data_IF_591326764405
#
_entry.id   IF_591326764405
#
_cell.length_a   1.000
_cell.length_b   1.000
_cell.length_c   1.000
_cell.angle_alpha   90.00
_cell.angle_beta   90.00
_cell.angle_gamma   90.00
#
_symmetry.space_group_name_H-M   'P 1'
#
loop_
_entity.id
_entity.type
_entity.pdbx_description
1 polymer ?
#
# COMPACT_ATOMS: atom_id res chain seq x y z
N UNK A 1 11.23 2.94 -29.18
CA UNK A 1 10.19 2.57 -30.36
C UNK A 1 8.42 2.05 -29.78
N UNK A 2 7.90 2.57 -30.93
CA UNK A 2 6.24 2.47 -31.10
C UNK A 2 5.58 0.76 -30.71
N UNK A 3 4.83 0.68 -30.02
CA UNK A 3 4.59 -0.57 -29.99
C UNK A 3 3.80 -1.27 -31.35
N UNK A 4 4.21 -2.53 -31.57
CA UNK A 4 3.74 -2.91 -33.31
C UNK A 4 3.10 -3.94 -32.70
N UNK A 5 2.15 -4.87 -33.50
CA UNK A 5 2.33 -6.30 -33.26
C UNK A 5 3.27 -7.25 -34.14
N UNK A 6 3.57 -8.64 -33.84
CA UNK A 6 4.12 -8.49 -34.39
C UNK A 6 3.83 -9.54 -36.05
N UNK A 7 4.50 -9.29 -36.64
CA UNK A 7 3.89 -9.62 -38.67
C UNK A 7 3.28 -11.07 -38.33
N UNK A 8 3.57 -12.43 -37.36
CA UNK A 8 3.11 -13.29 -37.38
C UNK A 8 1.49 -13.47 -36.84
N UNK A 9 1.11 -12.18 -36.10
CA UNK A 9 -0.25 -12.43 -34.97
C UNK A 9 -1.15 -11.59 -36.23
N UNK A 10 -2.41 -11.99 -36.40
CA UNK A 10 -3.81 -11.64 -37.01
C UNK A 10 -4.81 -10.78 -35.72
N UNK A 11 -5.89 -10.52 -36.53
CA UNK A 11 -7.01 -10.81 -35.43
C UNK A 11 -7.31 -11.91 -35.40
N UNK A 12 -7.61 -13.15 -35.97
CA UNK A 12 -7.96 -14.75 -35.42
C UNK A 12 -6.20 -14.86 -34.35
N UNK A 13 -5.16 -14.55 -34.29
CA UNK A 13 -4.42 -14.60 -33.46
C UNK A 13 -4.96 -13.48 -32.09
N UNK A 14 -5.11 -12.72 -31.95
CA UNK A 14 -5.66 -11.89 -30.89
C UNK A 14 -6.77 -12.45 -30.22
N UNK A 15 -8.09 -13.46 -30.89
CA UNK A 15 -9.10 -13.77 -30.44
C UNK A 15 -8.82 -15.05 -29.97
N UNK A 16 -8.26 -16.12 -30.77
CA UNK A 16 -7.50 -17.05 -30.11
C UNK A 16 -6.48 -16.98 -28.67
N UNK A 17 -5.78 -15.96 -28.75
CA UNK A 17 -5.24 -15.77 -27.20
C UNK A 17 -6.48 -15.16 -26.11
N UNK A 18 -7.53 -14.31 -26.48
CA UNK A 18 -8.00 -13.65 -25.43
C UNK A 18 -9.62 -14.79 -24.82
N UNK A 19 -9.50 -15.90 -25.78
CA UNK A 19 -10.07 -16.41 -25.71
C UNK A 19 -9.65 -17.99 -24.77
N UNK A 20 -8.24 -18.01 -25.37
CA UNK A 20 -7.52 -19.41 -24.40
C UNK A 20 -6.77 -18.45 -22.52
N UNK A 21 -6.42 -17.25 -22.64
CA UNK A 21 -6.60 -16.51 -21.28
C UNK A 21 -8.11 -17.13 -20.21
N UNK A 22 -9.38 -16.15 -20.78
CA UNK A 22 -10.31 -16.02 -20.27
C UNK A 22 -10.62 -17.53 -20.05
N UNK A 23 -10.95 -18.55 -20.88
CA UNK A 23 -11.27 -19.73 -20.18
C UNK A 23 -10.36 -20.20 -19.14
N UNK A 24 -8.73 -20.08 -18.84
CA UNK A 24 -7.74 -20.48 -17.93
C UNK A 24 -8.22 -19.76 -16.67
N UNK A 25 -8.81 -18.23 -16.92
CA UNK A 25 -9.03 -17.47 -15.89
C UNK A 25 -10.11 -18.28 -15.42
N UNK A 26 -11.65 -18.48 -16.05
CA UNK A 26 -12.42 -18.95 -15.01
C UNK A 26 -12.50 -20.66 -14.18
N UNK A 27 -11.28 -20.88 -14.63
CA UNK A 27 -11.29 -22.42 -14.29
C UNK A 27 -10.31 -22.66 -12.60
N UNK A 28 -9.08 -20.94 -12.41
CA UNK A 28 -7.90 -20.93 -12.20
C UNK A 28 -7.94 -19.32 -11.00
N UNK A 29 -8.65 -18.86 -11.24
CA UNK A 29 -8.80 -17.47 -10.64
C UNK A 29 -9.17 -17.99 -9.01
N UNK A 30 -8.56 -17.07 -7.97
CA UNK A 30 -8.69 -17.09 -6.51
C UNK A 30 -9.78 -16.40 -6.15
N UNK A 31 -10.75 -17.47 -5.14
CA UNK A 31 -11.43 -16.76 -4.63
C UNK A 31 -11.38 -15.85 -3.64
N UNK A 32 -11.87 -14.13 -4.15
CA UNK A 32 -10.92 -13.51 -3.20
C UNK A 32 -12.39 -12.29 -2.95
N UNK A 33 -11.93 -11.62 -1.49
CA UNK A 33 -13.47 -11.11 -1.17
C UNK A 33 -13.91 -10.01 -2.28
N UNK A 34 -13.29 -9.43 -2.75
CA UNK A 34 -13.77 -8.24 -3.48
C UNK A 34 -13.73 -8.66 -5.04
N UNK A 35 -13.62 -10.20 -5.62
CA UNK A 35 -14.36 -10.45 -6.56
C UNK A 35 -16.09 -10.96 -6.48
N UNK A 36 -16.50 -10.71 -5.41
CA UNK A 36 -17.86 -11.22 -4.98
C UNK A 36 -18.79 -9.63 -5.15
N UNK A 37 -19.94 -10.00 -5.27
CA UNK A 37 -21.28 -8.78 -5.39
C UNK A 37 -21.36 -8.42 -4.45
N UNK A 38 -22.19 -6.94 -3.94
CA UNK A 38 -22.26 -6.55 -2.86
C UNK A 38 -22.95 -7.45 -1.59
N UNK A 39 -23.26 -8.57 -1.53
CA UNK A 39 -24.22 -9.43 -1.31
C UNK A 39 -23.10 -10.40 -0.43
N UNK A 40 -21.91 -10.54 -1.14
CA UNK A 40 -21.07 -11.68 -1.21
C UNK A 40 -21.41 -12.87 -1.83
N UNK A 41 -22.02 -12.61 -2.88
CA UNK A 41 -22.34 -13.79 -4.00
C UNK A 41 -21.18 -13.87 -4.42
N UNK A 42 -21.03 -15.51 -5.14
CA UNK A 42 -19.82 -15.12 -6.32
C UNK A 42 -20.60 -15.35 -7.24
N UNK A 43 -19.97 -14.69 -8.65
CA UNK A 43 -20.30 -14.08 -9.73
C UNK A 43 -21.52 -13.50 -10.29
N UNK A 44 -21.91 -12.45 -9.31
CA UNK A 44 -22.35 -11.53 -9.58
C UNK A 44 -21.91 -10.19 -10.60
N UNK A 45 -22.42 -8.82 -10.59
CA UNK A 45 -21.55 -8.02 -10.60
C UNK A 45 -20.88 -7.20 -9.69
N UNK A 46 -19.62 -7.21 -9.82
CA UNK A 46 -18.64 -6.59 -8.68
C UNK A 46 -19.07 -5.31 -8.34
N UNK A 47 -18.50 -5.45 -6.82
CA UNK A 47 -19.22 -3.85 -6.73
C UNK A 47 -17.94 -2.62 -6.66
N UNK A 48 -18.26 -1.80 -7.23
CA UNK A 48 -17.00 -0.72 -7.52
C UNK A 48 -16.39 -0.18 -6.26
N UNK A 49 -17.19 -0.30 -5.30
CA UNK A 49 -16.54 0.54 -3.67
C UNK A 49 -16.00 -0.59 -3.26
N UNK A 50 -16.19 -1.87 -3.30
CA UNK A 50 -15.11 -3.08 -2.59
C UNK A 50 -14.09 -3.05 -3.99
N UNK A 51 -14.27 -3.06 -5.29
CA UNK A 51 -13.08 -3.61 -6.34
C UNK A 51 -11.69 -2.19 -5.76
N UNK A 52 -12.52 -0.63 -6.01
CA UNK A 52 -11.80 0.01 -5.66
C UNK A 52 -10.63 0.20 -4.03
N UNK A 53 -11.67 -0.44 -2.85
CA UNK A 53 -10.95 -0.06 -1.62
C UNK A 53 -9.79 -1.40 -2.14
N UNK A 54 -10.02 -2.58 -2.91
CA UNK A 54 -9.29 -3.83 -2.82
C UNK A 54 -7.90 -2.79 -3.64
N UNK A 55 -8.20 -2.58 -4.40
CA UNK A 55 -7.22 -2.23 -5.51
C UNK A 55 -6.18 -0.99 -5.01
N UNK A 56 -6.74 -0.19 -4.38
CA UNK A 56 -5.84 1.04 -3.36
C UNK A 56 -4.60 -0.02 -2.30
N UNK A 57 -5.24 -0.84 -1.69
CA UNK A 57 -4.78 -2.03 -0.88
C UNK A 57 -3.38 -2.76 -1.20
N UNK A 58 -3.76 -3.33 -2.52
CA UNK A 58 -3.00 -3.81 -3.13
C UNK A 58 -1.95 -3.46 -3.81
N UNK A 59 -1.63 -1.89 -3.97
CA UNK A 59 -0.74 -1.27 -4.39
C UNK A 59 0.76 -1.50 -3.55
N UNK A 60 1.29 -2.46 -3.92
CA UNK A 60 2.85 -2.53 -3.10
C UNK A 60 2.90 -3.58 -1.80
N UNK A 61 1.34 -4.12 -1.56
CA UNK A 61 1.28 -5.24 -0.30
C UNK A 61 0.30 -6.57 -0.99
N UNK A 62 0.51 -7.49 -0.63
CA UNK A 62 0.41 -8.79 -1.24
C UNK A 62 -0.84 -8.96 -0.86
N UNK A 63 -1.22 -9.64 -1.54
CA UNK A 63 -3.09 -10.45 -1.74
C UNK A 63 -3.05 -10.77 0.01
N UNK A 64 -2.54 -11.84 0.31
CA UNK A 64 -2.44 -12.78 1.42
C UNK A 64 -2.03 -11.65 2.81
N UNK A 65 -1.46 -10.96 2.93
CA UNK A 65 -1.78 -9.72 3.48
C UNK A 65 -3.27 -8.71 3.52
N UNK A 66 -3.49 -8.34 2.67
CA UNK A 66 -4.52 -7.55 1.99
C UNK A 66 -6.06 -8.07 2.73
N UNK A 67 -5.97 -9.39 2.40
CA UNK A 67 -7.61 -9.91 2.96
C UNK A 67 -7.93 -9.76 4.09
N UNK A 68 -7.65 -9.93 5.46
CA UNK A 68 -8.01 -9.73 6.76
C UNK A 68 -8.23 -8.49 7.34
N UNK A 69 -7.32 -7.24 6.10
CA UNK A 69 -7.54 -5.91 6.16
C UNK A 69 -8.87 -5.68 5.68
N UNK A 70 -9.10 -5.80 4.54
CA UNK A 70 -9.97 -5.66 3.66
C UNK A 70 -11.43 -5.48 3.96
N UNK A 71 -11.56 -7.32 4.94
CA UNK A 71 -12.33 -7.61 5.27
C UNK A 71 -12.95 -6.96 6.75
N UNK A 72 -12.15 -6.52 7.23
CA UNK A 72 -12.16 -5.61 8.54
C UNK A 72 -12.77 -4.19 8.16
N UNK A 73 -11.90 -4.01 7.02
CA UNK A 73 -12.28 -2.23 6.77
C UNK A 73 -13.96 -2.26 6.05
N UNK A 74 -14.12 -2.97 5.06
CA UNK A 74 -15.28 -2.75 4.25
C UNK A 74 -16.60 -3.68 5.32
N UNK A 75 -16.08 -4.16 6.61
CA UNK A 75 -17.30 -4.76 7.82
C UNK A 75 -17.42 -2.99 8.44
N UNK A 76 -16.37 -2.08 8.73
CA UNK A 76 -15.88 -1.04 9.61
C UNK A 76 -16.81 -0.27 8.54
N UNK A 77 -16.75 0.02 7.36
CA UNK A 77 -17.15 1.36 6.57
C UNK A 77 -17.13 0.18 5.42
N UNK A 78 -18.94 -0.04 4.96
CA UNK A 78 -19.49 -0.81 4.10
C UNK A 78 -19.47 -0.43 2.76
N UNK A 79 -19.36 1.26 2.53
CA UNK A 79 -19.66 2.09 1.18
C UNK A 79 -18.70 3.14 1.28
N UNK A 80 -19.21 4.45 0.34
CA UNK A 80 -18.50 5.27 0.35
C UNK A 80 -19.41 6.19 1.03
N UNK A 81 -19.57 6.46 1.40
CA UNK A 81 -20.47 7.52 2.47
C UNK A 81 -20.39 7.57 3.48
N UNK A 82 -20.40 5.78 4.00
CA UNK A 82 -19.81 5.63 5.34
C UNK A 82 -17.79 6.00 5.25
N UNK A 83 -17.57 5.21 4.42
CA UNK A 83 -15.91 6.09 4.16
C UNK A 83 -15.78 7.43 4.35
N UNK A 84 -16.88 8.47 3.52
CA UNK A 84 -16.54 9.96 3.39
C UNK A 84 -17.06 10.37 5.03
N UNK A 85 -17.93 9.73 5.75
CA UNK A 85 -18.35 10.19 6.97
C UNK A 85 -17.67 9.87 7.69
N UNK A 86 -16.56 9.17 7.65
CA UNK A 86 -15.91 8.48 8.86
C UNK A 86 -14.99 9.65 9.37
N UNK A 87 -14.32 9.71 10.40
CA UNK A 87 -13.15 10.45 10.91
C UNK A 87 -11.83 9.74 10.39
N UNK A 88 -11.17 10.78 10.46
CA UNK A 88 -9.82 10.10 9.39
C UNK A 88 -9.00 9.35 10.41
N UNK A 89 -8.84 9.54 11.74
CA UNK A 89 -7.95 8.39 12.63
C UNK A 89 -8.90 7.26 12.78
N UNK A 90 -10.21 7.33 12.42
CA UNK A 90 -10.33 6.26 12.30
C UNK A 90 -10.55 4.94 10.76
N UNK A 91 -10.13 5.94 9.63
CA UNK A 91 -9.51 5.42 8.52
C UNK A 91 -8.02 4.97 8.83
N UNK A 92 -7.49 5.95 9.44
CA UNK A 92 -5.91 5.18 9.54
C UNK A 92 -5.41 3.83 11.19
N UNK A 93 -6.58 3.97 11.60
CA UNK A 93 -6.89 3.50 12.82
C UNK A 93 -6.85 1.51 11.66
N UNK A 94 -8.03 1.63 10.70
CA UNK A 94 -8.38 0.40 10.16
C UNK A 94 -7.09 -0.04 9.15
N UNK A 95 -6.43 0.79 8.75
CA UNK A 95 -5.35 0.67 7.63
C UNK A 95 -4.26 0.49 8.12
N UNK A 96 -3.88 0.55 10.06
CA UNK A 96 -3.02 0.29 10.94
C UNK A 96 -2.11 -1.28 10.05
N UNK A 97 -0.74 -0.91 9.74
CA UNK A 97 -0.10 -2.37 9.87
C UNK A 97 0.10 -2.23 7.97
N UNK A 98 -0.79 -2.06 7.29
CA UNK A 98 -0.73 -2.24 5.21
C UNK A 98 0.20 -1.88 4.87
N UNK A 99 0.67 -0.17 5.70
CA UNK A 99 1.49 0.78 5.31
C UNK A 99 0.96 1.75 4.18
N UNK A 100 2.13 2.77 3.77
CA UNK A 100 2.16 4.13 2.59
C UNK A 100 0.94 4.24 3.06
N UNK A 101 0.44 4.64 4.06
CA UNK A 101 -0.69 5.58 4.50
C UNK A 101 -1.26 6.62 4.31
N UNK A 102 -0.55 7.27 3.32
CA UNK A 102 -0.75 8.65 1.74
C UNK A 102 -1.61 7.40 1.09
N UNK A 103 -1.66 6.27 0.78
CA UNK A 103 -3.25 5.90 0.49
C UNK A 103 -4.28 5.59 0.86
N UNK A 104 -4.26 5.45 2.29
CA UNK A 104 -5.88 5.39 2.89
C UNK A 104 -6.11 7.10 3.05
N UNK A 105 -5.17 8.02 3.18
CA UNK A 105 -5.90 9.34 3.05
C UNK A 105 -6.51 9.84 1.48
N UNK A 106 -5.78 9.35 0.65
CA UNK A 106 -6.18 9.84 -0.80
C UNK A 106 -7.19 9.12 -1.03
N UNK A 107 -7.41 7.43 -0.23
CA UNK A 107 -8.83 6.73 -0.29
C UNK A 107 -10.20 7.76 0.27
N UNK A 108 -9.72 7.96 1.55
CA UNK A 108 -10.92 8.99 2.35
C UNK A 108 -10.97 10.22 1.50
N UNK A 109 -10.30 10.99 1.28
CA UNK A 109 -10.47 12.26 0.20
C UNK A 109 -11.11 11.93 -0.78
N UNK A 110 -10.80 10.90 -1.78
CA UNK A 110 -11.80 10.98 -2.65
C UNK A 110 -13.32 10.46 -2.76
N UNK A 111 -13.56 9.38 -1.33
CA UNK A 111 -14.52 9.61 -0.67
C UNK A 111 -15.53 10.66 -0.57
N UNK A 112 -14.50 11.45 0.30
CA UNK A 112 -15.64 12.97 0.50
C UNK A 112 -16.35 13.42 -0.56
N UNK A 113 -14.93 13.62 -1.79
CA UNK A 113 -15.22 14.65 -3.01
C UNK A 113 -16.54 13.09 -3.86
N UNK A 114 -16.40 12.00 -3.84
CA UNK A 114 -17.83 11.24 -4.71
C UNK A 114 -19.21 11.06 -3.65
N UNK A 115 -18.75 11.37 -2.42
CA UNK A 115 -20.25 11.74 -1.53
C UNK A 115 -20.56 12.97 -2.07
N UNK A 116 -19.78 13.84 -1.97
CA UNK A 116 -20.28 15.43 -2.11
C UNK A 116 -21.54 15.30 -3.91
N UNK A 117 -20.38 14.87 -4.45
CA UNK A 117 -21.15 14.93 -6.03
C UNK A 117 -22.13 13.47 -6.48
N UNK A 118 -21.70 12.24 -5.90
CA UNK A 118 -22.81 11.22 -6.61
C UNK A 118 -23.52 10.32 -5.07
N UNK A 119 -24.83 10.48 -4.94
CA UNK A 119 -25.29 10.41 -3.59
C UNK A 119 -25.70 8.79 -3.59
N UNK A 120 -25.62 8.39 -4.61
CA UNK A 120 -26.45 6.94 -4.55
C UNK A 120 -25.95 6.25 -5.51
N UNK A 121 -24.92 6.50 -6.51
CA UNK A 121 -24.22 4.91 -6.74
C UNK A 121 -22.40 5.74 -7.35
N UNK A 122 -21.51 4.88 -7.44
CA UNK A 122 -20.38 5.13 -7.86
C UNK A 122 -20.67 5.24 -9.01
N UNK A 123 -20.09 6.41 -10.01
CA UNK A 123 -20.15 6.57 -11.39
C UNK A 123 -19.46 5.60 -12.37
N UNK A 124 -19.61 5.22 -13.46
CA UNK A 124 -19.10 4.75 -14.53
C UNK A 124 -18.22 5.81 -15.57
N UNK A 125 -18.16 7.13 -15.48
CA UNK A 125 -17.44 8.18 -15.78
C UNK A 125 -16.24 8.12 -15.99
N UNK A 126 -15.15 8.18 -16.49
CA UNK A 126 -13.62 8.18 -16.38
C UNK A 126 -13.36 9.38 -15.91
N UNK A 127 -14.03 10.45 -16.66
CA UNK A 127 -13.49 12.00 -15.76
C UNK A 127 -13.91 12.29 -14.73
N UNK A 128 -14.79 11.56 -13.68
CA UNK A 128 -14.90 11.85 -12.77
C UNK A 128 -13.51 10.74 -11.93
N UNK A 129 -13.40 9.81 -12.37
CA UNK A 129 -12.25 9.38 -11.31
C UNK A 129 -11.14 9.88 -11.47
N UNK A 130 -10.63 10.38 -12.82
CA UNK A 130 -9.32 10.72 -12.77
C UNK A 130 -9.23 11.80 -12.11
N UNK A 131 -10.15 12.86 -12.09
CA UNK A 131 -10.31 14.10 -11.18
C UNK A 131 -10.02 13.22 -9.65
N UNK A 132 -10.17 12.39 -9.15
CA UNK A 132 -10.06 11.85 -7.64
C UNK A 132 -8.57 11.88 -7.12
N UNK A 133 -8.40 12.80 -6.08
CA UNK A 133 -7.17 12.29 -5.20
C UNK A 133 -6.94 10.69 -4.99
N UNK A 134 -5.14 10.92 -5.48
CA UNK A 134 -4.67 9.40 -5.73
C UNK A 134 -5.44 7.85 -6.42
N UNK A 135 -6.77 8.57 -7.50
CA UNK A 135 -6.74 8.14 -8.78
C UNK A 135 -5.84 8.14 -9.78
N UNK A 136 -5.20 7.72 -9.95
CA UNK A 136 -4.06 7.47 -11.37
C UNK A 136 -4.53 6.35 -12.62
N UNK A 137 -4.01 6.36 -13.67
CA UNK A 137 -4.57 5.74 -15.19
C UNK A 137 -4.72 4.32 -14.12
N UNK A 138 -4.01 3.44 -13.40
CA UNK A 138 -4.16 2.38 -13.17
C UNK A 138 -5.82 1.99 -12.22
N UNK A 139 -5.63 2.61 -11.07
CA UNK A 139 -6.96 2.39 -10.39
C UNK A 139 -8.34 2.90 -10.97
N UNK A 140 -8.11 3.72 -11.76
CA UNK A 140 -9.18 4.26 -12.84
C UNK A 140 -9.48 2.88 -14.04
N UNK A 141 -8.27 2.57 -14.36
CA UNK A 141 -8.56 1.17 -15.51
C UNK A 141 -9.12 -0.08 -14.63
N UNK A 142 -8.82 0.02 -13.69
CA UNK A 142 -8.95 -1.68 -12.53
C UNK A 142 -10.39 -1.07 -12.09
N UNK A 143 -10.50 -0.24 -11.27
CA UNK A 143 -12.39 0.29 -11.05
C UNK A 143 -13.48 -0.08 -12.26
N UNK A 144 -13.05 0.72 -12.70
CA UNK A 144 -13.57 1.00 -14.21
C UNK A 144 -14.13 -0.36 -15.25
N UNK A 145 -13.49 -1.19 -15.30
CA UNK A 145 -13.19 -2.29 -16.18
C UNK A 145 -13.69 -3.29 -15.54
N UNK A 146 -13.30 -3.78 -14.23
CA UNK A 146 -13.70 -4.46 -13.34
C UNK A 146 -15.32 -4.42 -12.89
N UNK A 147 -15.52 -3.66 -12.36
CA UNK A 147 -16.99 -3.62 -11.78
C UNK A 147 -18.09 -3.01 -13.01
N UNK A 148 -17.67 -1.86 -13.89
CA UNK A 148 -18.56 -2.10 -15.26
C UNK A 148 -18.10 -2.32 -16.27
N UNK A 149 -17.33 -3.07 -16.67
CA UNK A 149 -16.75 -4.29 -17.68
C UNK A 149 -16.15 -3.26 -19.09
N UNK A 150 -15.75 -1.72 -18.62
CA UNK A 150 -15.28 -0.52 -19.25
C UNK A 150 -14.02 -1.10 -20.29
N UNK A 151 -14.12 -0.85 -21.28
CA UNK A 151 -12.74 -0.93 -22.00
C UNK A 151 -11.87 -0.18 -21.55
N UNK A 152 -11.36 -0.18 -20.65
CA UNK A 152 -10.26 0.49 -19.93
C UNK A 152 -8.78 -0.89 -19.74
N UNK A 153 -7.39 -0.53 -20.37
CA UNK A 153 -5.99 -1.54 -19.74
C UNK A 153 -5.69 -1.51 -18.12
N UNK A 154 -5.18 -2.00 -17.87
CA UNK A 154 -4.67 -1.87 -16.25
C UNK A 154 -3.18 -2.24 -16.82
N UNK A 155 -2.14 -1.75 -16.56
CA UNK A 155 -0.84 -2.59 -16.14
C UNK A 155 0.24 -2.36 -14.67
N UNK A 156 -0.17 -3.37 -14.32
CA UNK A 156 0.69 -3.34 -12.96
C UNK A 156 2.27 -4.17 -13.08
N UNK A 157 2.83 -4.57 -11.94
CA UNK A 157 3.97 -5.18 -12.23
C UNK A 157 3.50 -6.63 -12.60
N UNK A 158 2.61 -7.48 -12.22
CA UNK A 158 2.46 -8.83 -12.85
C UNK A 158 1.51 -8.38 -14.66
N UNK A 159 0.64 -7.93 -14.79
CA UNK A 159 0.39 -7.80 -16.34
C UNK A 159 1.51 -7.03 -17.30
N UNK A 160 2.10 -6.51 -16.67
CA UNK A 160 3.39 -5.73 -17.35
C UNK A 160 4.61 -6.53 -17.91
N UNK A 161 4.58 -7.44 -16.21
CA UNK A 161 5.47 -8.88 -17.27
C UNK A 161 4.96 -9.50 -18.14
N UNK A 162 4.10 -10.35 -18.15
CA UNK A 162 3.01 -11.13 -18.74
C UNK A 162 3.37 -10.55 -19.91
N UNK A 163 2.72 -9.30 -20.48
CA UNK A 163 2.93 -8.41 -21.48
C UNK A 163 4.36 -8.01 -21.92
N UNK A 164 5.58 -7.95 -21.82
CA UNK A 164 6.55 -8.05 -21.87
C UNK A 164 6.95 -9.00 -22.39
N UNK A 165 6.69 -9.99 -21.59
CA UNK A 165 7.33 -11.56 -22.08
C UNK A 165 6.39 -12.08 -23.03
N UNK A 166 5.26 -11.83 -23.33
CA UNK A 166 4.17 -12.41 -24.49
C UNK A 166 4.88 -11.51 -26.02
N UNK A 167 5.36 -10.51 -26.13
CA UNK A 167 5.79 -9.62 -27.25
C UNK A 167 7.30 -10.07 -26.97
N UNK A 168 8.07 -10.25 -26.32
CA UNK A 168 9.36 -10.64 -26.69
C UNK A 168 9.66 -9.17 -25.71
N UNK A 169 9.35 -7.68 -25.21
CA UNK A 169 9.99 -6.67 -25.06
C UNK A 169 11.51 -6.51 -24.53
N UNK A 170 12.30 -6.50 -25.23
CA UNK A 170 14.43 -6.72 -24.43
C UNK A 170 13.99 -5.02 -23.58
N UNK A 171 13.49 -3.98 -24.08
CA UNK A 171 13.80 -2.78 -23.25
C UNK A 171 12.68 -2.90 -22.01
N UNK A 172 13.11 -1.82 -20.88
CA UNK A 172 12.71 -1.55 -19.31
C UNK A 172 10.77 -1.23 -19.70
N UNK A 173 10.29 -1.88 -19.67
CA UNK A 173 8.59 -1.47 -19.76
C UNK A 173 8.22 -0.57 -18.77
N UNK A 174 9.41 -0.24 -17.63
CA UNK A 174 8.42 0.13 -16.55
C UNK A 174 8.98 1.70 -16.35
N UNK A 175 9.82 2.72 -17.59
CA UNK A 175 10.15 4.00 -17.87
C UNK A 175 10.17 4.12 -19.22
N UNK A 176 10.50 5.61 -19.22
CA UNK A 176 10.01 6.44 -20.66
C UNK A 176 9.34 5.57 -21.62
N UNK A 177 10.10 5.34 -22.82
CA UNK A 177 9.30 5.04 -23.82
C UNK A 177 8.83 3.42 -23.92
N UNK A 178 9.55 2.54 -22.92
CA UNK A 178 8.66 1.41 -22.49
C UNK A 178 7.56 1.66 -22.00
N UNK A 179 7.48 2.57 -21.03
CA UNK A 179 6.18 2.73 -20.30
C UNK A 179 5.36 2.89 -21.16
N UNK A 180 5.43 3.43 -22.43
CA UNK A 180 3.93 3.67 -23.49
C UNK A 180 4.07 2.79 -23.96
N UNK A 181 4.84 1.57 -24.52
CA UNK A 181 4.96 0.69 -25.25
C UNK A 181 4.24 -0.14 -24.34
N UNK A 182 4.06 -0.84 -23.39
CA UNK A 182 3.01 -1.43 -22.54
C UNK A 182 1.83 -0.98 -22.19
N UNK A 183 1.65 0.01 -22.16
CA UNK A 183 0.47 0.74 -22.22
C UNK A 183 -0.26 0.07 -23.42
N UNK A 184 0.38 0.38 -24.87
CA UNK A 184 -0.62 0.11 -25.91
C UNK A 184 -0.56 -1.13 -25.85
N UNK A 185 0.51 -2.16 -25.50
CA UNK A 185 0.24 -3.12 -26.19
C UNK A 185 -0.89 -3.78 -24.88
N UNK A 186 -1.29 -3.36 -24.08
CA UNK A 186 -2.00 -3.57 -22.85
C UNK A 186 -3.55 -3.48 -23.18
N UNK A 187 -3.65 -1.90 -23.98
CA UNK A 187 -4.74 -1.86 -25.14
C UNK A 187 -5.27 -2.54 -26.30
N UNK A 188 -4.24 -2.78 -27.03
CA UNK A 188 -4.46 -3.43 -28.01
C UNK A 188 -4.93 -5.04 -27.80
N UNK A 189 -4.57 -5.84 -26.65
CA UNK A 189 -5.38 -7.64 -26.55
C UNK A 189 -6.18 -7.18 -25.39
N UNK A 190 -6.43 -5.84 -25.04
CA UNK A 190 -8.01 -5.92 -24.52
C UNK A 190 -8.85 -6.19 -25.56
N UNK A 191 -9.93 -7.27 -25.23
CA UNK A 191 -10.94 -7.59 -25.64
C UNK A 191 -12.22 -6.65 -25.24
N UNK A 192 -13.11 -6.49 -26.25
CA UNK A 192 -14.34 -5.74 -26.37
C UNK A 192 -15.08 -6.26 -25.47
N UNK A 193 -15.41 -7.11 -24.85
CA UNK A 193 -16.45 -7.94 -23.29
C UNK A 193 -15.57 -8.66 -22.43
N UNK A 194 -15.79 -8.56 -21.61
CA UNK A 194 -15.24 -8.97 -20.36
C UNK A 194 -14.04 -8.55 -20.51
N UNK A 195 -14.12 -7.29 -20.21
CA UNK A 195 -12.62 -6.48 -20.43
C UNK A 195 -11.81 -6.85 -18.99
N UNK A 196 -12.65 -6.01 -17.60
CA UNK A 196 -12.29 -6.80 -16.16
C UNK A 196 -11.93 -8.52 -15.98
N UNK A 197 -12.76 -8.98 -16.47
CA UNK A 197 -12.14 -9.89 -16.27
C UNK A 197 -10.29 -10.60 -17.16
N UNK A 198 -10.46 -10.19 -18.02
CA UNK A 198 -9.15 -10.54 -18.84
C UNK A 198 -8.16 -9.47 -18.36
N UNK A 199 -8.34 -8.56 -17.73
CA UNK A 199 -7.55 -7.18 -16.87
C UNK A 199 -7.06 -8.37 -15.43
N UNK A 200 -7.94 -8.83 -14.97
CA UNK A 200 -7.73 -9.84 -13.96
C UNK A 200 -6.79 -10.94 -14.21
N UNK A 201 -7.63 -11.58 -15.22
CA UNK A 201 -6.78 -12.65 -15.81
C UNK A 201 -5.08 -12.57 -16.09
N UNK A 202 -4.86 -11.53 -17.07
CA UNK A 202 -3.05 -11.06 -16.83
C UNK A 202 -2.57 -10.47 -15.41
N UNK A 203 -3.18 -10.49 -14.81
CA UNK A 203 -2.63 -9.96 -13.33
C UNK A 203 -2.65 -11.39 -12.64
N UNK A 204 -3.81 -12.25 -12.54
CA UNK A 204 -3.41 -13.60 -12.25
C UNK A 204 -2.63 -14.67 -12.52
N UNK A 205 -2.53 -14.14 -14.15
CA UNK A 205 -1.49 -15.40 -15.14
C UNK A 205 -0.04 -14.81 -14.75
N UNK A 206 0.22 -13.59 -14.37
CA UNK A 206 1.17 -13.10 -13.78
C UNK A 206 1.97 -13.48 -12.48
N UNK A 207 0.45 -13.70 -11.37
CA UNK A 207 0.71 -13.70 -9.90
C UNK A 207 1.28 -15.90 -9.69
N UNK A 208 0.56 -16.03 -10.50
CA UNK A 208 0.60 -18.09 -10.51
C UNK A 208 1.27 -18.52 -11.56
N UNK A 209 1.84 -18.05 -12.60
CA UNK A 209 2.25 -18.94 -13.64
C UNK A 209 3.38 -18.22 -14.29
N UNK A 210 3.07 -16.98 -14.65
CA UNK A 210 4.45 -16.04 -15.26
C UNK A 210 5.17 -15.52 -14.19
N UNK A 211 5.51 -16.24 -13.05
CA UNK A 211 6.32 -15.44 -12.27
C UNK A 211 7.50 -15.10 -12.30
N UNK A 212 7.95 -14.03 -11.67
CA UNK A 212 9.64 -13.39 -11.92
C UNK A 212 10.61 -13.86 -12.25
N UNK A 213 10.59 -15.56 -11.14
CA UNK A 213 12.10 -16.37 -11.68
C UNK A 213 11.22 -17.53 -11.61
N UNK A 214 11.96 -18.20 -12.18
CA UNK A 214 11.44 -19.73 -12.58
C UNK A 214 9.47 -20.19 -13.31
N UNK A 215 9.00 -19.17 -14.08
CA UNK A 215 7.90 -19.20 -14.43
C UNK A 215 7.21 -20.41 -15.25
N UNK A 216 6.54 -20.88 -14.87
CA UNK A 216 6.25 -22.00 -15.24
C UNK A 216 5.62 -21.76 -16.42
N UNK A 217 5.84 -22.37 -17.62
CA UNK A 217 6.02 -22.12 -18.43
C UNK A 217 4.84 -23.24 -19.52
N UNK A 218 4.92 -24.26 -18.99
CA UNK A 218 4.61 -25.61 -19.24
C UNK A 218 3.08 -25.63 -19.41
N UNK A 219 2.79 -24.81 -18.05
CA UNK A 219 1.34 -24.68 -17.30
C UNK A 219 0.56 -23.30 -18.64
N UNK A 220 1.08 -22.26 -19.13
CA UNK A 220 0.81 -21.20 -19.14
C UNK A 220 0.42 -21.29 -20.84
N UNK A 221 -1.22 -20.64 -20.50
CA UNK A 221 -1.88 -21.15 -21.53
C UNK A 221 -1.89 -20.18 -23.19
N UNK A 222 -1.00 -19.45 -22.70
CA UNK A 222 -0.46 -18.50 -23.71
C UNK A 222 0.74 -18.86 -24.57
N UNK A 223 1.04 -20.26 -23.95
CA UNK A 223 2.43 -20.50 -24.16
C UNK A 223 2.96 -20.40 -25.78
N UNK A 224 2.05 -20.86 -26.66
CA UNK A 224 2.06 -20.99 -28.12
C UNK A 224 1.67 -19.97 -28.88
N UNK A 225 2.07 -18.65 -28.07
CA UNK A 225 2.13 -17.42 -28.24
C UNK A 225 3.03 -16.73 -27.57
N UNK A 226 3.77 -17.13 -26.80
CA UNK A 226 4.76 -16.06 -26.13
C UNK A 226 5.88 -15.99 -26.44
N UNK A 227 6.72 -15.18 -27.11
CA UNK A 227 7.53 -14.74 -28.11
C UNK A 227 8.92 -14.68 -27.28
N UNK A 228 8.88 -14.37 -25.49
CA UNK A 228 10.27 -15.14 -24.79
C UNK A 228 10.41 -16.53 -24.35
N UNK A 229 9.43 -16.96 -24.49
CA UNK A 229 9.10 -18.61 -24.51
C UNK A 229 10.02 -19.16 -24.88
N UNK A 230 9.32 -19.10 -26.84
CA UNK A 230 10.14 -19.03 -28.28
C UNK A 230 11.55 -18.80 -28.33
N UNK A 231 11.95 -17.52 -27.68
CA UNK A 231 13.29 -17.14 -27.79
C UNK A 231 14.30 -17.66 -26.57
N UNK A 232 13.60 -18.85 -25.45
CA UNK A 232 14.43 -18.83 -24.49
C UNK A 232 15.05 -17.32 -23.66
N UNK A 233 14.08 -16.51 -23.55
CA UNK A 233 14.24 -15.13 -22.80
C UNK A 233 13.25 -14.71 -21.65
N UNK A 234 12.36 -15.35 -21.31
CA UNK A 234 11.52 -15.23 -20.23
C UNK A 234 12.07 -14.71 -18.71
N UNK A 235 13.32 -15.49 -18.27
CA UNK A 235 14.04 -15.16 -17.44
C UNK A 235 14.83 -13.51 -17.58
N UNK A 236 14.70 -13.31 -18.71
CA UNK A 236 15.52 -11.53 -18.88
C UNK A 236 14.94 -10.58 -19.01
N UNK A 237 13.49 -11.29 -19.19
CA UNK A 237 12.35 -10.08 -20.14
C UNK A 237 11.83 -10.52 -18.47
N UNK A 238 11.05 -8.81 -18.07
CA UNK A 238 11.66 -7.78 -18.19
C UNK A 238 13.02 -7.25 -17.80
N UNK A 239 14.12 -6.39 -17.83
CA UNK A 239 15.51 -6.19 -17.62
C UNK A 239 15.42 -6.52 -15.90
N UNK A 240 15.95 -6.90 -15.36
CA UNK A 240 15.89 -6.94 -13.49
C UNK A 240 16.06 -5.03 -13.53
N UNK A 241 15.85 -5.19 -12.40
CA UNK A 241 15.70 -4.00 -11.17
C UNK A 241 16.74 -3.94 -10.54
N UNK A 242 17.86 -2.74 -10.64
CA UNK A 242 18.78 -2.89 -9.80
C UNK A 242 18.04 -2.41 -8.05
N UNK A 243 18.59 -2.80 -7.31
CA UNK A 243 17.98 -2.75 -6.29
C UNK A 243 18.50 -1.10 -5.57
N UNK A 244 17.59 0.08 -5.16
CA UNK A 244 18.03 0.97 -4.48
C UNK A 244 19.61 0.62 -3.60
N UNK A 245 20.01 1.35 -3.18
CA UNK A 245 21.56 1.17 -2.42
C UNK A 245 20.37 1.66 -0.98
N UNK A 246 21.09 1.14 0.20
CA UNK A 246 20.41 0.81 1.63
C UNK A 246 20.97 2.14 2.21
N UNK A 247 20.05 3.12 2.84
CA UNK A 247 21.24 4.08 3.75
C UNK A 247 20.48 3.42 4.90
N UNK A 248 21.78 3.06 6.29
CA UNK A 248 21.53 3.09 7.38
C UNK A 248 21.11 4.30 8.15
N UNK A 249 20.24 4.18 8.86
CA UNK A 249 19.96 5.51 10.01
C UNK A 249 19.35 4.54 11.50
N UNK A 250 20.38 5.72 12.27
CA UNK A 250 20.12 5.06 13.88
C UNK A 250 19.06 6.48 14.37
N UNK A 251 18.04 5.92 15.32
CA UNK A 251 17.10 6.93 16.11
C UNK A 251 16.86 6.28 16.83
N UNK A 252 16.86 7.89 17.95
CA UNK A 252 16.31 7.61 19.51
C UNK A 252 14.96 7.94 19.56
N UNK A 253 14.14 7.08 20.37
CA UNK A 253 12.72 7.56 20.42
C UNK A 253 12.87 7.24 22.11
N UNK A 254 11.68 8.35 22.16
CA UNK A 254 11.65 8.66 23.84
C UNK A 254 10.33 8.85 24.32
N UNK A 255 10.42 7.58 25.17
CA UNK A 255 9.05 7.34 26.02
C UNK A 255 8.34 8.46 27.25
N UNK A 256 8.38 9.48 26.52
CA UNK A 256 8.35 10.93 28.18
C UNK A 256 7.13 10.28 28.98
N UNK A 257 7.30 10.15 30.32
CA UNK A 257 6.47 10.05 31.31
C UNK A 257 6.32 11.28 32.44
N UNK A 258 4.41 11.00 32.69
CA UNK A 258 4.28 11.96 33.81
C UNK A 258 3.34 10.68 34.61
N UNK A 259 4.06 10.79 35.82
CA UNK A 259 2.89 9.54 36.28
C UNK A 259 2.91 8.29 35.78
N UNK A 260 1.63 7.79 35.91
CA UNK A 260 1.05 6.49 35.00
C UNK A 260 0.81 7.03 33.27
N UNK A 261 0.73 8.26 32.99
CA UNK A 261 1.13 9.01 31.26
C UNK A 261 2.35 8.77 30.78
N UNK A 262 2.18 8.71 29.64
CA UNK A 262 2.95 8.84 28.88
C UNK A 262 2.66 9.94 27.50
N UNK A 263 3.69 10.40 27.02
CA UNK A 263 3.06 11.78 26.22
C UNK A 263 3.07 10.96 24.72
N UNK A 264 1.79 11.16 24.43
CA UNK A 264 1.75 10.82 22.55
C UNK A 264 1.88 11.93 21.80
N UNK A 265 2.21 12.02 20.54
CA UNK A 265 2.75 13.01 19.95
C UNK A 265 2.05 13.25 18.51
N UNK A 266 1.10 14.01 17.99
CA UNK A 266 0.68 13.81 16.59
C UNK A 266 1.66 14.65 15.47
N UNK A 267 2.06 13.93 14.55
CA UNK A 267 2.95 14.32 12.82
C UNK A 267 1.48 15.08 12.49
N UNK A 268 2.41 16.51 11.99
CA UNK A 268 1.64 17.40 11.16
C UNK A 268 0.88 16.53 9.56
N UNK A 269 0.00 17.63 9.01
CA UNK A 269 -0.71 16.91 8.36
C UNK A 269 0.31 16.60 6.63
N UNK A 270 1.00 17.80 6.82
CA UNK A 270 2.13 18.01 5.94
C UNK A 270 3.34 17.48 6.22
N UNK A 271 3.79 16.78 7.28
CA UNK A 271 5.10 15.61 7.08
C UNK A 271 5.41 14.29 6.39
N UNK A 272 6.44 14.84 6.09
CA UNK A 272 7.31 13.87 4.87
C UNK A 272 6.64 12.13 4.83
N UNK A 273 6.58 11.42 6.24
CA UNK A 273 5.78 10.08 6.53
C UNK A 273 5.01 10.40 7.45
N UNK A 274 4.18 9.43 7.88
CA UNK A 274 3.54 9.19 8.64
C UNK A 274 2.25 9.98 8.90
N UNK A 275 1.77 11.47 8.05
CA UNK A 275 1.04 12.25 8.21
C UNK A 275 -0.03 12.32 9.30
N UNK A 276 -0.86 12.81 10.01
CA UNK A 276 -1.52 12.63 10.88
C UNK A 276 -1.88 11.37 11.61
N UNK A 277 -0.82 10.69 12.32
CA UNK A 277 -0.62 9.11 12.80
C UNK A 277 0.30 9.95 14.32
N UNK A 278 0.23 9.00 15.44
CA UNK A 278 0.67 9.14 16.53
C UNK A 278 2.11 8.75 16.79
N UNK A 279 2.64 8.95 17.67
CA UNK A 279 4.04 8.49 18.05
C UNK A 279 4.78 9.01 19.12
N UNK A 280 5.81 8.11 20.00
CA UNK A 280 6.43 8.83 20.69
C UNK A 280 7.36 9.52 19.93
N UNK A 281 8.04 10.89 21.16
CA UNK A 281 8.93 11.69 19.85
C UNK A 281 10.18 10.87 19.48
N UNK A 282 10.48 11.05 18.31
CA UNK A 282 11.81 10.73 17.61
C UNK A 282 12.48 10.89 16.62
N UNK A 283 13.74 10.86 16.88
CA UNK A 283 14.63 11.99 15.63
C UNK A 283 16.13 10.73 15.37
N UNK A 284 16.92 11.41 14.37
CA UNK A 284 17.93 10.33 13.84
C UNK A 284 19.08 11.16 15.29
N UNK A 285 19.89 9.98 15.54
CA UNK A 285 20.92 10.00 16.45
C UNK A 285 22.31 10.38 15.67
N UNK A 286 23.01 11.20 16.04
CA UNK A 286 24.48 11.51 15.54
C UNK A 286 25.47 10.49 15.62
N UNK A 287 26.30 9.88 15.07
CA UNK A 287 26.94 8.54 14.59
C UNK A 287 27.81 8.16 16.24
N UNK A 288 28.32 9.29 17.09
CA UNK A 288 28.51 8.72 18.40
C UNK A 288 28.03 9.33 19.36
N UNK A 289 27.23 9.67 19.07
CA UNK A 289 26.05 10.77 20.04
C UNK A 289 25.43 9.75 21.40
N UNK A 290 25.91 9.56 22.49
CA UNK A 290 25.44 8.72 23.50
C UNK A 290 23.66 8.38 23.29
N UNK A 291 23.27 7.70 24.05
CA UNK A 291 21.95 7.49 23.62
C UNK A 291 20.88 8.45 24.78
N UNK A 292 21.14 8.43 25.95
CA UNK A 292 21.16 8.62 26.85
C UNK A 292 20.82 10.92 26.12
N UNK A 293 21.96 10.83 26.01
CA UNK A 293 22.39 12.28 25.52
C UNK A 293 21.07 13.22 24.46
N UNK A 294 20.92 12.02 23.71
CA UNK A 294 20.07 12.15 22.37
C UNK A 294 18.94 12.19 22.89
N UNK A 295 18.20 11.05 23.96
CA UNK A 295 17.11 11.08 24.40
C UNK A 295 16.76 12.33 25.03
N UNK A 296 17.23 13.16 25.62
CA UNK A 296 16.98 14.46 26.46
C UNK A 296 17.51 15.56 25.42
N UNK A 297 18.10 15.60 24.45
CA UNK A 297 17.81 16.14 23.24
C UNK A 297 16.81 16.15 22.83
N UNK A 298 16.50 15.12 21.78
CA UNK A 298 15.08 14.63 21.04
C UNK A 298 14.00 15.27 22.19
N UNK A 299 13.88 15.25 23.24
CA UNK A 299 12.42 15.71 24.13
C UNK A 299 12.85 16.75 24.15
N UNK A 300 13.62 17.33 24.41
CA UNK A 300 13.74 19.25 24.30
C UNK A 300 13.53 19.88 23.01
N UNK A 301 13.86 19.16 21.53
CA UNK A 301 14.03 19.91 20.55
C UNK A 301 12.54 19.59 19.92
N UNK A 302 11.65 18.45 20.26
CA UNK A 302 10.52 18.12 19.15
C UNK A 302 9.49 18.23 20.68
N UNK A 303 9.47 18.01 21.52
CA UNK A 303 8.58 19.03 22.81
C UNK A 303 8.90 20.19 23.38
N UNK A 304 9.64 20.83 23.22
CA UNK A 304 10.25 21.62 24.81
C UNK A 304 10.31 21.26 25.96
N UNK A 305 10.18 19.81 26.19
CA UNK A 305 10.06 19.36 27.41
C UNK A 305 11.65 19.15 28.01
N UNK A 306 11.77 18.90 29.28
CA UNK A 306 13.43 18.91 29.66
C UNK A 306 12.59 17.63 30.52
N UNK A 307 13.52 16.75 30.65
CA UNK A 307 13.75 14.74 30.69
C UNK A 307 15.05 14.29 31.78
N UNK A 308 14.75 13.30 32.68
CA UNK A 308 16.06 12.54 33.09
C UNK A 308 15.89 11.36 32.27
N UNK A 309 16.66 10.81 31.45
CA UNK A 309 16.68 9.90 30.82
C UNK A 309 17.16 8.49 31.51
N UNK A 310 16.05 7.36 31.01
CA UNK A 310 16.15 6.00 32.23
C UNK A 310 16.50 5.09 31.26
N UNK A 311 15.91 3.92 31.47
CA UNK A 311 15.62 2.60 30.84
C UNK A 311 16.00 2.76 29.20
N UNK A 312 16.49 1.49 28.70
CA UNK A 312 16.45 1.06 27.12
C UNK A 312 15.24 0.48 27.36
N UNK A 313 14.10 0.25 26.62
CA UNK A 313 12.62 -0.32 26.26
C UNK A 313 12.98 -1.34 25.93
N UNK A 314 13.45 -0.64 24.92
CA UNK A 314 13.43 -1.73 23.28
C UNK A 314 14.16 -1.03 21.99
N UNK A 315 14.72 -1.79 21.31
CA UNK A 315 15.04 -1.20 19.99
C UNK A 315 14.41 -2.31 18.79
N UNK A 316 14.18 -1.37 18.04
CA UNK A 316 13.19 -2.03 16.97
C UNK A 316 14.06 -1.20 15.34
N UNK A 317 14.54 -3.00 14.83
CA UNK A 317 15.05 -2.58 13.39
C UNK A 317 13.30 -2.02 12.45
N UNK A 318 13.78 -1.50 11.90
CA UNK A 318 12.85 -1.66 10.29
C UNK A 318 13.11 -0.99 8.93
N UNK A 319 12.65 -1.32 8.42
CA UNK A 319 12.70 -0.34 7.12
C UNK A 319 11.64 0.30 6.42
N UNK A 320 12.05 1.43 5.75
CA UNK A 320 11.13 2.60 4.99
C UNK A 320 11.72 2.91 3.93
N UNK A 321 11.22 2.41 2.45
CA UNK A 321 11.80 2.57 1.38
C UNK A 321 13.48 2.04 1.32
N UNK A 322 14.05 3.13 1.66
CA UNK A 322 15.65 2.96 1.30
C UNK A 322 16.58 2.91 2.56
N UNK A 323 15.71 3.29 3.59
CA UNK A 323 16.33 3.61 4.62
C UNK A 323 16.27 1.89 5.79
N UNK A 324 16.85 1.62 6.70
CA UNK A 324 17.05 0.48 7.31
C UNK A 324 17.25 1.07 8.44
N UNK A 325 16.41 1.05 9.56
CA UNK A 325 15.98 2.44 10.62
C UNK A 325 16.34 1.39 12.16
N UNK A 326 17.45 1.92 12.60
CA UNK A 326 17.46 0.84 13.86
C UNK A 326 16.95 2.15 15.28
N UNK A 327 16.12 1.65 15.68
CA UNK A 327 15.27 3.00 16.89
C UNK A 327 15.36 2.29 18.16
N UNK A 328 16.05 3.25 18.70
CA UNK A 328 16.35 2.58 20.24
C UNK A 328 15.42 3.55 21.26
N UNK A 329 14.31 2.60 21.85
CA UNK A 329 13.40 3.55 22.48
C UNK A 329 14.23 4.17 23.91
N UNK A 330 13.73 4.78 24.67
CA UNK A 330 14.31 5.08 25.59
C UNK A 330 13.31 5.60 26.58
N UNK A 331 13.14 5.16 27.86
CA UNK A 331 12.29 5.73 29.20
C UNK A 331 12.70 6.96 29.70
N UNK A 332 11.88 7.88 29.75
CA UNK A 332 12.51 9.04 30.47
C UNK A 332 11.30 9.97 31.45
N UNK A 333 11.99 10.65 32.38
CA UNK A 333 10.66 10.94 33.49
C UNK A 333 11.23 12.61 32.72
N UNK A 334 9.56 13.27 33.08
CA UNK A 334 9.57 14.53 32.96
C UNK A 334 10.09 15.07 34.21
N UNK A 335 10.64 16.16 34.16
CA UNK A 335 11.53 17.18 34.77
C UNK A 335 10.64 18.42 34.95
N UNK A 336 10.08 18.85 36.10
CA UNK A 336 9.47 20.02 36.44
C UNK A 336 8.00 19.86 35.92
N UNK A 337 7.19 21.27 35.88
CA UNK A 337 5.59 21.43 34.91
C UNK A 337 6.26 21.83 33.81
N UNK A 338 7.01 21.83 32.73
CA UNK A 338 7.03 21.91 31.68
C UNK A 338 5.82 21.82 30.67
N UNK A 339 5.57 23.05 30.11
CA UNK A 339 4.49 22.65 29.03
C UNK A 339 4.88 22.24 27.55
N UNK A 340 4.14 21.31 27.48
CA UNK A 340 4.62 20.88 25.82
C UNK A 340 4.61 22.16 24.80
N UNK A 341 5.57 22.50 24.29
CA UNK A 341 5.49 23.69 23.16
C UNK A 341 5.95 22.46 21.61
N UNK A 342 4.60 22.73 20.76
CA UNK A 342 5.03 22.09 19.75
C UNK A 342 6.08 22.62 18.69
N UNK A 343 6.75 21.22 18.87
CA UNK A 343 8.07 21.67 17.79
C UNK A 343 7.80 21.53 16.25
N UNK A 344 7.80 20.52 15.99
CA UNK A 344 7.59 19.59 14.65
C UNK A 344 6.13 19.18 15.32
N UNK A 345 5.55 18.87 15.73
CA UNK A 345 4.18 18.11 15.95
C UNK A 345 2.90 18.80 15.96
N UNK A 346 1.95 18.25 15.55
CA UNK A 346 0.68 19.12 15.26
C UNK A 346 -0.40 18.95 16.67
N UNK A 347 0.03 18.05 17.22
CA UNK A 347 -0.71 17.58 18.56
C UNK A 347 -0.42 17.28 19.53
N UNK A 348 -0.03 17.20 20.74
CA UNK A 348 0.01 15.85 21.72
C UNK A 348 -1.02 15.74 23.20
N UNK A 349 -0.88 14.41 23.48
CA UNK A 349 -1.55 14.11 24.35
C UNK A 349 -1.06 13.02 25.32
N UNK A 350 -1.03 13.40 26.87
CA UNK A 350 -0.84 12.32 28.07
C UNK A 350 -1.79 11.33 28.03
N UNK A 351 -1.64 10.32 27.89
CA UNK A 351 -2.36 8.84 27.78
C UNK A 351 -1.68 7.68 28.33
N UNK A 352 -2.65 7.10 28.96
CA UNK A 352 -2.45 5.69 29.95
C UNK A 352 -1.76 4.76 28.52
N UNK A 353 -0.81 3.67 29.23
CA UNK A 353 -0.62 2.82 28.81
C UNK A 353 -1.78 2.15 27.87
N UNK A 354 -3.02 2.01 28.46
CA UNK A 354 -4.46 1.34 28.11
C UNK A 354 -4.61 2.06 26.74
N UNK A 355 -4.55 2.79 26.97
CA UNK A 355 -5.65 3.89 25.90
C UNK A 355 -4.16 3.78 24.44
N UNK A 356 -3.35 3.48 24.63
CA UNK A 356 -2.45 3.52 23.08
C UNK A 356 -3.23 2.75 21.76
N UNK A 357 -3.75 1.69 22.26
CA UNK A 357 -4.31 0.86 21.27
C UNK A 357 -5.36 1.37 20.69
N UNK A 358 -5.87 2.34 20.36
CA UNK A 358 -6.49 3.30 20.07
C UNK A 358 -6.49 4.30 19.03
N UNK A 359 -4.96 4.64 19.79
CA UNK A 359 -4.34 5.54 18.36
C UNK A 359 -3.78 4.87 17.11
N UNK A 360 -3.84 5.25 15.87
CA UNK A 360 -3.25 5.01 14.44
C UNK A 360 -1.73 5.28 14.56
N UNK A 361 -0.76 4.31 14.74
CA UNK A 361 0.47 4.42 14.89
C UNK A 361 0.85 4.09 14.02
N UNK A 362 2.80 3.85 13.41
CA UNK A 362 3.36 3.10 12.28
C UNK A 362 4.06 1.72 12.95
N UNK A 363 4.35 1.27 11.86
CA UNK A 363 4.14 -0.28 12.50
C UNK A 363 5.39 -0.58 13.69
N UNK A 364 6.58 -0.04 13.54
CA UNK A 364 7.57 0.02 14.31
C UNK A 364 7.15 0.66 15.95
N UNK A 365 6.19 1.92 15.50
CA UNK A 365 5.12 2.68 17.35
C UNK A 365 4.49 1.44 17.80
N UNK A 366 3.75 0.80 17.03
CA UNK A 366 2.63 -0.25 17.35
C UNK A 366 3.07 -1.59 18.22
N UNK A 367 4.94 -1.65 17.85
CA UNK A 367 5.45 -2.62 18.53
C UNK A 367 5.75 -2.12 20.04
N UNK A 368 6.52 -0.72 20.18
CA UNK A 368 6.94 -0.19 21.30
C UNK A 368 5.29 0.07 22.07
N UNK A 369 4.49 0.36 21.62
CA UNK A 369 3.38 0.44 22.34
C UNK A 369 3.09 -0.76 23.20
N UNK A 370 2.71 -1.68 22.36
CA UNK A 370 2.35 -2.78 22.67
C UNK A 370 3.19 -3.68 24.11
N UNK A 371 4.54 -3.56 23.75
CA UNK A 371 5.56 -3.66 24.74
C UNK A 371 5.21 -2.40 25.80
N UNK A 372 4.60 -1.19 26.11
CA UNK A 372 4.92 -0.60 26.96
C UNK A 372 3.21 -0.90 27.75
N UNK A 373 2.23 -1.47 26.86
CA UNK A 373 1.07 -2.15 27.62
C UNK A 373 1.26 -3.21 28.13
N UNK A 374 2.21 -3.80 28.17
CA UNK A 374 2.45 -5.16 28.41
C UNK A 374 2.54 -4.87 30.27
N UNK A 375 1.23 -5.72 31.17
CA UNK A 375 1.00 -5.85 32.23
C UNK A 375 2.23 -6.32 33.23
N UNK A 376 2.86 -7.36 32.76
CA UNK A 376 4.44 -7.78 33.07
C UNK A 376 5.04 -7.32 32.92
N UNK A 377 5.11 -6.10 32.26
CA UNK A 377 6.43 -5.35 32.16
C UNK A 377 6.61 -4.72 33.99
N UNK A 378 7.70 -5.06 34.37
CA UNK A 378 7.65 -4.61 35.74
C UNK A 378 8.20 -2.83 35.78
N UNK A 379 7.31 -1.67 35.54
CA UNK A 379 8.05 -0.81 35.54
C UNK A 379 9.11 -0.17 35.95
N UNK A 380 10.72 -0.40 35.67
CA UNK A 380 11.84 -0.52 36.20
C UNK A 380 11.81 1.17 36.66
N UNK A 381 11.58 1.32 38.50
CA UNK A 381 11.06 2.76 39.36
C UNK A 381 12.79 3.30 39.57
N UNK A 382 12.56 4.24 38.63
CA UNK A 382 13.94 4.98 39.03
C UNK A 382 14.41 5.56 40.39
#
# INVERSE_FOLDING_TARGET
>A
MSFSLPPSWSGRTLTGLRTKLLNWFDKHQRDLPWRRAADGTAGGPRDPYRVWVSEVMLQQTTVTAVVPYFERFVAALPDVRALAAADEQRVLKLWEGLGYYRRARHLHAAAKALAEAHVDQLPDDPAVWDALPGVGRYILGAVLSQAFDRKLPIVEANSLRVLARLFGHRGDPRVGAGKAWVWTAAETVLPNARCGDFNQALMELGALVCTPTAPDCGACPLQGHCEAKRLGLQEQIPPKKKPPAITEVSEVGVVIRSGDTLLLCQRPADAGRWQNMWEVPHAPRAGDEDVSDAAVRVAKELTGLDVEPGVEVMTVKHGVTRYAITLVCVEAALVGGGAFAPGSYADAKWVTPADLAAYPVSSPQRKLMTALADPNRQPRLF
#
